data_IF_034833137511
#
_entry.id   IF_034833137511
#
_cell.length_a   1.000
_cell.length_b   1.000
_cell.length_c   1.000
_cell.angle_alpha   90.00
_cell.angle_beta   90.00
_cell.angle_gamma   90.00
#
_symmetry.space_group_name_H-M   'P 1'
#
loop_
_entity.id
_entity.type
_entity.pdbx_description
1 polymer ?
#
# COMPACT_ATOMS: atom_id res chain seq x y z
N UNK A 1 19.78 -6.59 -14.96
CA UNK A 1 19.08 -7.11 -15.03
C UNK A 1 18.53 -7.17 -13.14
N UNK A 2 17.95 -6.27 -12.93
CA UNK A 2 17.77 -6.79 -11.40
C UNK A 2 16.32 -6.75 -11.07
N UNK A 3 16.32 -8.23 -11.14
CA UNK A 3 14.99 -9.10 -10.58
C UNK A 3 14.47 -7.93 -8.97
N UNK A 4 13.33 -7.39 -9.33
CA UNK A 4 12.61 -6.81 -8.13
C UNK A 4 12.09 -7.82 -7.74
N UNK A 5 12.89 -8.56 -6.47
CA UNK A 5 11.60 -9.48 -5.74
C UNK A 5 10.72 -8.90 -4.99
N UNK A 6 9.63 -9.14 -5.79
CA UNK A 6 8.06 -8.50 -5.14
C UNK A 6 8.33 -10.25 -4.58
N UNK A 7 8.25 -10.34 -2.91
CA UNK A 7 7.86 -11.17 -2.33
C UNK A 7 6.48 -11.73 -2.46
N UNK A 8 6.60 -12.50 -3.52
CA UNK A 8 4.97 -13.54 -3.44
C UNK A 8 4.83 -13.86 -2.41
N UNK A 9 3.53 -13.04 -1.63
CA UNK A 9 2.96 -12.82 -0.44
C UNK A 9 2.07 -14.92 -0.68
N UNK A 10 2.51 -15.32 -0.74
CA UNK A 10 1.77 -16.64 -1.02
C UNK A 10 1.83 -17.52 0.55
N UNK A 11 1.53 -16.32 1.92
CA UNK A 11 1.28 -17.06 2.93
C UNK A 11 0.75 -15.41 3.66
N UNK A 12 -0.77 -15.97 4.17
CA UNK A 12 -1.89 -15.15 4.82
C UNK A 12 -0.86 -13.93 5.12
N UNK A 13 -0.98 -12.84 4.43
CA UNK A 13 -0.62 -11.62 4.64
C UNK A 13 -1.13 -10.97 5.79
N UNK A 14 -1.71 -11.06 7.23
CA UNK A 14 -2.42 -10.47 7.93
C UNK A 14 -2.36 -9.00 7.59
N UNK A 15 -3.34 -8.37 7.91
CA UNK A 15 -4.34 -7.21 7.66
C UNK A 15 -3.54 -5.94 8.09
N UNK A 16 -2.90 -6.28 9.30
CA UNK A 16 -1.36 -4.75 9.26
C UNK A 16 -0.63 -4.85 8.09
N UNK A 17 0.08 -6.51 7.98
CA UNK A 17 1.24 -6.07 6.80
C UNK A 17 0.71 -6.03 5.53
N UNK A 18 -0.38 -6.20 4.86
CA UNK A 18 -1.20 -5.68 3.89
C UNK A 18 -1.78 -4.58 3.73
N UNK A 19 -1.96 -3.65 4.97
CA UNK A 19 -2.32 -2.53 5.05
C UNK A 19 -0.91 -0.98 4.73
N UNK A 20 0.26 -1.83 5.77
CA UNK A 20 1.64 -1.33 5.32
C UNK A 20 1.98 -1.21 3.85
N UNK A 21 2.11 -2.68 3.47
CA UNK A 21 2.24 -2.75 2.35
C UNK A 21 1.50 -1.54 1.35
N UNK A 22 0.11 -1.89 1.40
CA UNK A 22 -0.56 -0.86 0.63
C UNK A 22 0.20 0.70 0.54
N UNK A 23 -0.19 1.22 2.19
CA UNK A 23 0.90 2.45 2.38
C UNK A 23 2.03 2.71 1.66
N UNK A 24 2.77 1.73 1.60
CA UNK A 24 4.42 1.76 0.84
C UNK A 24 4.05 1.93 -0.26
N UNK A 25 3.15 0.81 -1.36
CA UNK A 25 2.77 0.94 -2.96
C UNK A 25 2.35 2.95 -3.04
N UNK A 26 1.16 3.22 -2.00
CA UNK A 26 0.46 4.21 -2.09
C UNK A 26 1.84 5.64 -2.32
N UNK A 27 2.91 5.31 -1.88
CA UNK A 27 3.66 6.50 -1.18
C UNK A 27 4.33 6.45 -2.71
N UNK A 28 5.10 5.29 -2.79
CA UNK A 28 6.08 5.05 -4.54
C UNK A 28 4.72 5.79 -5.70
N UNK A 29 3.54 5.60 -6.27
CA UNK A 29 2.81 6.26 -6.64
C UNK A 29 2.83 7.50 -6.59
N UNK A 30 2.61 7.74 -5.46
CA UNK A 30 2.68 9.72 -5.20
C UNK A 30 4.48 10.32 -5.83
N UNK A 31 5.27 9.73 -5.18
CA UNK A 31 6.49 10.21 -5.81
C UNK A 31 6.54 10.21 -7.19
N UNK A 32 6.05 8.94 -8.12
CA UNK A 32 6.27 8.90 -9.22
C UNK A 32 4.99 10.36 -10.07
N UNK A 33 4.17 10.28 -9.24
CA UNK A 33 3.12 11.16 -9.79
C UNK A 33 4.49 12.76 -9.45
N UNK A 34 4.74 12.82 -8.52
CA UNK A 34 5.26 14.01 -8.96
C UNK A 34 6.35 14.46 -9.24
N UNK A 35 7.51 13.33 -9.91
CA UNK A 35 8.04 12.74 -11.08
C UNK A 35 7.55 13.51 -12.18
N UNK A 36 6.58 13.17 -12.55
CA UNK A 36 5.55 13.71 -13.58
C UNK A 36 5.52 14.68 -13.56
N UNK A 37 4.89 15.61 -12.83
CA UNK A 37 4.40 17.42 -12.65
C UNK A 37 6.06 17.85 -13.20
N UNK A 38 6.81 17.10 -13.18
CA UNK A 38 8.20 17.82 -13.59
C UNK A 38 9.09 17.56 -14.95
N UNK A 39 8.07 16.68 -15.12
CA UNK A 39 8.45 16.32 -16.86
C UNK A 39 7.23 16.58 -17.73
N UNK A 40 6.14 17.49 -17.28
CA UNK A 40 5.28 18.26 -18.18
C UNK A 40 4.25 16.54 -18.30
N UNK A 41 4.32 15.70 -18.20
CA UNK A 41 3.85 13.97 -18.66
C UNK A 41 2.48 14.18 -18.01
N UNK A 42 0.99 14.65 -18.10
CA UNK A 42 -0.17 14.92 -17.87
C UNK A 42 -0.47 13.66 -17.57
N UNK A 43 -0.39 12.61 -18.64
CA UNK A 43 -0.84 11.05 -18.55
C UNK A 43 -0.31 10.31 -17.18
N UNK A 44 0.99 10.21 -17.63
CA UNK A 44 1.48 9.51 -16.95
C UNK A 44 1.23 9.95 -15.16
N UNK A 45 0.92 11.37 -14.70
CA UNK A 45 0.85 11.63 -13.54
C UNK A 45 -0.38 11.20 -13.50
N UNK A 46 -1.41 11.09 -14.18
CA UNK A 46 -2.77 10.88 -13.87
C UNK A 46 -2.59 9.62 -13.31
N UNK A 47 -1.86 8.73 -14.18
CA UNK A 47 -2.13 6.88 -13.91
C UNK A 47 -1.58 6.65 -13.07
N UNK A 48 -0.70 7.65 -12.60
CA UNK A 48 0.17 7.51 -11.26
C UNK A 48 -0.41 7.50 -9.52
N UNK A 49 -1.61 9.15 -10.25
CA UNK A 49 -2.17 9.15 -8.81
C UNK A 49 -3.39 8.52 -8.76
N UNK A 50 -4.18 8.08 -9.92
CA UNK A 50 -5.16 6.76 -9.93
C UNK A 50 -4.82 5.60 -9.12
N UNK A 51 -3.29 4.91 -9.39
CA UNK A 51 -2.66 4.12 -8.71
C UNK A 51 -2.37 4.45 -6.81
N UNK A 52 -1.94 5.64 -6.34
CA UNK A 52 -1.53 5.88 -5.55
C UNK A 52 -2.93 5.67 -4.76
N UNK A 53 -4.51 6.68 -5.15
CA UNK A 53 -5.54 6.17 -4.68
C UNK A 53 -6.11 4.61 -4.75
N UNK A 54 -5.90 4.01 -6.04
CA UNK A 54 -6.76 2.80 -5.57
C UNK A 54 -6.01 2.07 -4.17
N UNK A 55 -3.85 2.45 -4.01
CA UNK A 55 -3.70 1.44 -2.86
C UNK A 55 -3.56 2.53 -1.44
N UNK A 56 -4.18 3.39 -1.71
CA UNK A 56 -4.89 4.64 -0.26
C UNK A 56 -5.79 3.97 -0.28
N UNK A 57 -6.95 3.77 -1.20
CA UNK A 57 -8.11 3.08 -0.55
C UNK A 57 -7.96 1.55 0.00
N UNK A 58 -7.40 0.67 -0.49
CA UNK A 58 -6.85 -0.70 0.03
C UNK A 58 -6.46 -0.26 1.16
N UNK A 59 -5.66 -0.07 2.22
CA UNK A 59 -5.16 0.48 3.25
C UNK A 59 -6.25 0.70 3.73
N UNK A 60 -6.78 1.90 3.48
CA UNK A 60 -7.98 2.45 4.53
C UNK A 60 -9.13 1.58 4.74
N UNK A 61 -9.74 0.65 3.91
CA UNK A 61 -10.71 -0.48 3.46
C UNK A 61 -9.86 -1.88 4.91
N UNK A 62 -8.58 -1.81 4.96
CA UNK A 62 -8.05 -2.75 5.97
C UNK A 62 -8.29 -2.52 7.09
N UNK A 63 -7.89 -1.33 7.42
CA UNK A 63 -7.91 -0.51 8.84
C UNK A 63 -8.94 -1.24 9.89
N UNK A 64 -9.80 -1.45 9.39
CA UNK A 64 -10.58 -2.45 10.81
C UNK A 64 -10.20 -3.61 11.37
N UNK A 65 -10.16 -4.43 10.21
CA UNK A 65 -9.29 -5.90 10.47
C UNK A 65 -7.70 -5.51 11.26
N UNK A 66 -7.00 -4.78 10.27
CA UNK A 66 -5.81 -4.59 11.10
C UNK A 66 -6.01 -4.28 12.64
N UNK A 67 -7.05 -3.26 13.24
CA UNK A 67 -7.23 -3.00 14.61
C UNK A 67 -7.93 -3.91 15.20
N UNK A 68 -8.77 -4.91 14.60
CA UNK A 68 -9.55 -6.28 15.31
C UNK A 68 -8.14 -7.66 15.37
N UNK A 69 -7.19 -7.20 14.62
CA UNK A 69 -5.94 -8.01 14.89
C UNK A 69 -5.07 -8.09 15.89
N UNK A 70 -4.59 -6.62 16.28
CA UNK A 70 -3.85 -6.20 17.22
C UNK A 70 -4.86 -6.08 18.89
N UNK A 71 -6.13 -6.29 18.93
CA UNK A 71 -7.21 -6.42 20.53
C UNK A 71 -7.02 -7.92 20.46
N UNK A 72 -7.41 -8.54 19.44
CA UNK A 72 -7.20 -10.12 19.69
C UNK A 72 -5.76 -10.78 20.34
N UNK A 73 -4.46 -10.10 19.67
CA UNK A 73 -2.68 -10.51 20.04
C UNK A 73 -2.91 -9.64 21.75
N UNK A 74 -3.60 -8.75 21.97
CA UNK A 74 -3.76 -8.12 23.52
C UNK A 74 -4.54 -8.73 24.29
N UNK A 75 -5.48 -9.77 24.09
CA UNK A 75 -6.52 -10.27 24.84
C UNK A 75 -6.04 -11.86 25.39
N UNK A 76 -4.53 -12.28 24.61
CA UNK A 76 -4.34 -13.59 24.88
C UNK A 76 -3.09 -13.87 25.52
N UNK A 77 -3.12 -12.46 26.38
CA UNK A 77 -1.93 -12.57 27.89
C UNK A 77 -2.70 -12.48 29.15
N UNK A 78 -4.04 -12.62 29.16
CA UNK A 78 -4.43 -12.35 30.71
C UNK A 78 -4.85 -13.59 31.02
#
# INVERSE_FOLDING_TARGET
>A
MTEALLPTVAGATDARTFMAGSMAMAAIHLEHALAHIALGDTTALLRSAQKFAVCAAAAVETLPEAVKEMDAEGGAHV
#
